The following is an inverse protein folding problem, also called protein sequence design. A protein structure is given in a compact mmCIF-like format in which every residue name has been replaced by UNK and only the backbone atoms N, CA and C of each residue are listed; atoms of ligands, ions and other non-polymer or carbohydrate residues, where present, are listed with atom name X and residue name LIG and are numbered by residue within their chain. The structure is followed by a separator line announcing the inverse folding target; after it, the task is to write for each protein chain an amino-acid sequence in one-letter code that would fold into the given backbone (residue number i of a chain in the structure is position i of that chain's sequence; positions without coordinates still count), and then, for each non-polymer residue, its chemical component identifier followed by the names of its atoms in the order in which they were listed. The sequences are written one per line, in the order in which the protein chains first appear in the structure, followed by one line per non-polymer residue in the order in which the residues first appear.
data_IF_024967496448
#
_entry.id   IF_024967496448
#
_cell.length_a   1.000
_cell.length_b   1.000
_cell.length_c   1.000
_cell.angle_alpha   90.00
_cell.angle_beta   90.00
_cell.angle_gamma   90.00
#
_symmetry.space_group_name_H-M   'P 1'
#
loop_
_entity.id
_entity.type
_entity.pdbx_description
1 polymer ?
#
# COMPACT_ATOMS: atom_id res chain seq x y z
N UNK A 1 -4.81 18.33 25.35
CA UNK A 1 -3.87 19.08 23.95
C UNK A 1 -2.91 18.29 23.65
N UNK A 2 -1.74 18.59 24.66
CA UNK A 2 -0.33 17.75 23.76
C UNK A 2 -0.32 16.35 23.89
N UNK A 3 -1.46 15.56 24.59
CA UNK A 3 -1.40 13.87 24.18
C UNK A 3 -2.29 13.77 23.17
N UNK A 4 -2.62 14.46 22.52
CA UNK A 4 -4.00 14.47 21.30
C UNK A 4 -3.07 14.83 19.77
N UNK A 5 -2.24 15.22 19.84
CA UNK A 5 -1.16 15.29 18.70
C UNK A 5 -0.21 14.42 19.00
N UNK A 6 0.38 13.98 19.77
CA UNK A 6 1.22 12.98 20.04
C UNK A 6 0.64 11.34 19.56
N UNK A 7 -0.59 11.05 20.14
CA UNK A 7 -2.07 10.14 19.20
C UNK A 7 -1.91 10.09 18.07
N UNK A 8 -2.07 11.00 17.60
CA UNK A 8 -1.80 11.06 15.93
C UNK A 8 -0.59 10.82 15.32
N UNK A 9 0.02 11.35 15.52
CA UNK A 9 1.83 10.98 15.33
C UNK A 9 2.10 9.61 15.19
N UNK A 10 1.78 8.89 16.31
CA UNK A 10 1.73 7.75 16.24
C UNK A 10 0.96 6.84 15.52
N UNK A 11 -0.15 7.31 15.50
CA UNK A 11 -1.24 6.58 14.33
C UNK A 11 -0.70 6.80 13.05
N UNK A 12 0.01 8.02 12.56
CA UNK A 12 0.01 7.95 11.38
C UNK A 12 1.56 7.28 11.28
N UNK A 13 2.19 7.29 12.49
CA UNK A 13 3.75 6.52 11.76
C UNK A 13 2.99 5.00 11.75
N UNK A 14 2.28 4.70 12.35
CA UNK A 14 1.95 3.22 12.53
C UNK A 14 1.11 3.17 10.65
N UNK A 15 0.20 3.82 10.33
CA UNK A 15 -0.03 3.58 8.83
C UNK A 15 1.47 3.74 7.49
N UNK A 16 1.85 4.51 8.15
CA UNK A 16 3.25 4.84 7.08
C UNK A 16 4.19 3.22 7.24
N UNK A 17 4.30 3.05 8.52
CA UNK A 17 4.84 1.62 8.41
C UNK A 17 4.25 0.30 7.76
N UNK A 18 3.35 -0.27 8.11
CA UNK A 18 2.20 -0.57 7.40
C UNK A 18 1.91 -0.43 5.62
N UNK A 19 1.93 0.32 5.48
CA UNK A 19 2.26 0.62 3.91
C UNK A 19 3.36 0.62 3.02
N UNK A 20 4.70 0.30 3.96
CA UNK A 20 5.72 0.12 3.26
C UNK A 20 6.04 -1.53 3.43
N UNK A 21 5.40 -2.14 4.78
CA UNK A 21 5.06 -3.70 5.12
C UNK A 21 4.36 -3.94 3.58
N UNK A 22 2.98 -3.62 3.17
CA UNK A 22 2.64 -4.44 2.67
C UNK A 22 2.73 -4.00 0.91
N UNK A 23 3.53 -2.70 0.60
CA UNK A 23 4.38 -3.04 -0.60
C UNK A 23 5.23 -3.96 -0.65
N UNK A 24 6.23 -4.23 0.19
CA UNK A 24 7.48 -5.17 -0.03
C UNK A 24 7.01 -6.11 0.18
N UNK A 25 5.01 -6.42 0.60
CA UNK A 25 4.63 -8.40 0.39
C UNK A 25 3.99 -8.44 -1.15
N UNK A 26 3.71 -7.32 -1.82
CA UNK A 26 3.15 -7.63 -2.98
C UNK A 26 4.31 -7.56 -3.48
N UNK A 27 5.37 -6.78 -3.91
CA UNK A 27 6.69 -7.07 -4.16
C UNK A 27 7.42 -8.21 -4.36
N UNK A 28 7.40 -9.00 -3.01
CA UNK A 28 7.61 -10.19 -2.72
C UNK A 28 6.99 -11.62 -3.70
N UNK A 29 5.56 -11.09 -3.29
CA UNK A 29 4.07 -12.23 -4.34
C UNK A 29 4.55 -11.96 -5.99
N UNK A 30 5.28 -10.73 -6.40
CA UNK A 30 5.21 -10.48 -7.76
C UNK A 30 7.13 -11.68 -8.14
N UNK A 31 7.62 -11.35 -7.54
CA UNK A 31 9.20 -11.61 -7.29
C UNK A 31 9.05 -14.01 -7.54
N UNK A 32 8.13 -14.14 -6.44
CA UNK A 32 7.80 -15.50 -6.36
C UNK A 32 7.06 -16.07 -7.54
N UNK A 33 6.33 -15.15 -8.10
CA UNK A 33 5.81 -15.46 -9.43
C UNK A 33 6.24 -15.34 -10.65
N UNK A 34 7.10 -14.39 -10.65
CA UNK A 34 8.35 -14.80 -11.83
C UNK A 34 7.83 -13.30 -12.48
N UNK A 35 7.11 -12.07 -11.93
CA UNK A 35 6.66 -10.99 -12.91
C UNK A 35 7.82 -10.41 -12.42
N UNK A 36 8.51 -10.01 -11.38
CA UNK A 36 9.72 -9.13 -11.17
C UNK A 36 11.25 -10.32 -11.04
N UNK A 37 12.03 -9.78 -11.57
CA UNK A 37 13.18 -10.26 -12.20
C UNK A 37 14.09 -10.21 -11.05
N UNK A 38 13.95 -9.46 -10.31
CA UNK A 38 14.30 -8.48 -8.65
C UNK A 38 14.55 -8.61 -7.93
N UNK A 39 15.23 -9.31 -6.96
CA UNK A 39 14.47 -9.42 -5.19
C UNK A 39 14.11 -8.34 -4.95
N UNK A 40 12.93 -7.82 -4.41
CA UNK A 40 12.57 -6.56 -3.42
C UNK A 40 13.36 -6.50 -1.99
N UNK A 41 13.39 -4.91 -1.90
CA UNK A 41 13.67 -5.10 -0.90
C UNK A 41 13.06 -3.64 0.04
N UNK A 42 12.74 -3.69 1.53
CA UNK A 42 12.13 -3.06 1.96
C UNK A 42 12.11 -1.76 1.75
N UNK A 43 13.02 -1.26 1.92
CA UNK A 43 13.31 0.56 1.43
C UNK A 43 13.04 1.01 0.36
N UNK A 44 12.93 0.06 -1.05
CA UNK A 44 12.24 0.43 -2.05
C UNK A 44 11.10 1.07 -2.05
N UNK A 45 10.13 0.60 -1.09
CA UNK A 45 8.65 0.63 -0.87
C UNK A 45 8.98 2.51 -0.36
N UNK A 46 9.67 2.79 0.71
CA UNK A 46 10.22 4.21 1.31
C UNK A 46 8.97 5.59 0.33
N UNK A 47 9.72 5.46 -0.70
CA UNK A 47 8.89 6.14 -1.65
C UNK A 47 7.63 6.15 -2.15
N UNK A 48 7.35 4.77 -2.50
CA UNK A 48 5.86 4.36 -2.51
C UNK A 48 5.16 4.91 -1.33
N UNK A 49 5.39 4.50 -0.04
CA UNK A 49 4.59 5.06 0.93
C UNK A 49 4.50 6.40 0.92
N UNK A 50 5.94 6.67 1.00
CA UNK A 50 5.34 8.37 0.87
C UNK A 50 4.59 9.35 -0.47
N UNK A 51 4.57 8.72 -1.66
CA UNK A 51 3.23 8.84 -2.53
C UNK A 51 2.71 8.62 -2.04
N UNK A 52 2.25 7.44 -1.64
CA UNK A 52 0.77 6.95 -1.10
C UNK A 52 0.56 7.94 0.24
N UNK A 53 1.07 8.32 0.83
CA UNK A 53 0.62 9.04 2.07
C UNK A 53 0.40 10.55 1.74
N UNK A 54 1.16 11.15 0.67
CA UNK A 54 0.54 12.34 -0.53
C UNK A 54 -0.71 12.17 -0.88
N UNK A 55 -1.10 11.26 -1.89
CA UNK A 55 -1.67 11.09 -2.29
C UNK A 55 -3.32 10.93 -1.82
N UNK A 56 -3.16 10.15 -0.80
CA UNK A 56 -4.05 10.17 0.83
C UNK A 56 -4.73 11.43 1.43
N UNK A 57 -3.83 12.31 1.61
CA UNK A 57 -3.98 13.65 1.93
C UNK A 57 -4.69 14.27 0.48
N UNK A 58 -4.91 14.11 -0.97
CA UNK A 58 -5.60 14.77 -1.87
C UNK A 58 -6.90 14.04 -2.10
N UNK A 59 -6.73 12.16 -1.83
CA UNK A 59 -8.23 11.65 -1.69
C UNK A 59 -9.37 11.96 -1.14
N UNK A 60 -8.41 12.15 0.50
CA UNK A 60 -9.74 12.97 1.57
C UNK A 60 -10.16 14.04 1.78
N UNK A 61 -9.92 14.63 0.59
CA UNK A 61 -10.71 16.11 0.71
C UNK A 61 -12.11 15.84 0.10
N UNK A 62 -12.77 14.31 -0.75
CA UNK A 62 -14.14 14.12 -1.00
C UNK A 62 -14.36 12.97 -0.14
N UNK A 63 -15.43 13.22 0.57
CA UNK A 63 -16.04 12.24 1.85
C UNK A 63 -16.53 10.39 1.08
N UNK A 64 -16.57 10.82 -0.32
CA UNK A 64 -17.01 9.64 -1.02
C UNK A 64 -15.78 8.38 -1.80
N UNK A 65 -14.91 8.76 -0.76
CA UNK A 65 -13.64 8.07 -1.51
C UNK A 65 -12.88 6.85 -0.67
N UNK A 66 -13.67 6.43 0.51
CA UNK A 66 -12.88 5.09 1.28
C UNK A 66 -13.27 3.94 0.43
N UNK A 67 -14.75 3.80 0.20
CA UNK A 67 -15.28 2.62 -0.02
C UNK A 67 -14.12 2.16 -1.51
N UNK A 68 -14.44 3.63 -2.45
CA UNK A 68 -13.32 3.45 -3.66
C UNK A 68 -11.91 2.99 -3.35
N UNK A 69 -10.93 3.14 -2.44
CA UNK A 69 -9.27 2.74 -1.63
C UNK A 69 -9.98 1.13 -1.64
N UNK A 70 -10.91 0.96 -1.05
CA UNK A 70 -10.12 -0.63 -0.37
C UNK A 70 -11.33 -1.78 -1.55
N UNK A 71 -12.13 -0.52 -2.70
CA UNK A 71 -12.12 -1.66 -3.77
C UNK A 71 -11.39 -1.85 -4.70
N UNK A 72 -10.50 -0.61 -4.84
CA UNK A 72 -9.23 -0.29 -5.83
C UNK A 72 -8.61 -1.55 -5.30
N UNK A 73 -8.09 -1.38 -3.49
CA UNK A 73 -7.00 -2.73 -3.52
C UNK A 73 -7.72 -4.37 -3.46
N UNK A 74 -8.67 -4.31 -3.59
CA UNK A 74 -9.27 -5.51 -3.60
C UNK A 74 -9.40 -6.13 -5.16
N UNK A 75 -9.70 -5.06 -5.91
CA UNK A 75 -9.23 -5.38 -7.36
C UNK A 75 -8.14 -5.50 -8.17
N UNK A 76 -7.09 -4.94 -7.30
CA UNK A 76 -5.96 -4.87 -7.65
C UNK A 76 -5.26 -6.63 -7.05
N UNK A 77 -5.47 -6.83 -6.24
CA UNK A 77 -5.43 -8.57 -5.35
C UNK A 77 -5.94 -9.73 -6.32
N UNK A 78 -7.06 -8.96 -6.91
CA UNK A 78 -7.84 -10.26 -7.42
C UNK A 78 -7.48 -10.43 -9.34
N UNK A 79 -7.27 -9.14 -9.34
CA UNK A 79 -6.18 -9.08 -10.89
C UNK A 79 -4.65 -9.72 -10.78
N UNK A 80 -4.44 -9.87 -9.71
CA UNK A 80 -3.15 -10.24 -9.73
C UNK A 80 -3.45 -11.92 -9.12
N UNK A 81 -4.14 -12.28 -9.09
CA UNK A 81 -5.08 -13.70 -8.71
C UNK A 81 -5.18 -14.36 -9.77
N UNK A 82 -6.04 -13.56 -10.69
CA UNK A 82 -6.59 -14.17 -11.67
C UNK A 82 -5.51 -14.06 -12.82
N UNK A 83 -4.75 -13.17 -13.13
CA UNK A 83 -3.24 -13.11 -13.76
C UNK A 83 -2.26 -14.49 -13.59
N UNK A 84 -2.15 -14.64 -12.54
CA UNK A 84 -1.40 -16.31 -11.98
C UNK A 84 -2.38 -17.50 -12.62
N UNK A 85 -3.38 -17.38 -12.36
CA UNK A 85 -4.67 -18.45 -12.25
C UNK A 85 -4.37 -18.79 -13.94
N UNK A 86 -4.70 -17.94 -14.85
CA UNK A 86 -4.76 -17.82 -16.18
C UNK A 86 -3.91 -18.30 -17.30
N UNK A 87 -2.48 -17.45 -16.57
CA UNK A 87 -1.05 -17.60 -17.74
C UNK A 87 -0.18 -17.89 -17.15
N UNK A 88 -0.37 -19.20 -15.93
CA UNK A 88 0.91 -19.71 -15.20
C UNK A 88 -0.33 -21.55 -15.17
#
# INVERSE_FOLDING_TARGET
MRNDVWKKIKIATYYFIGIICFGYIIETLLYKFGFEQTAPKIYDNISGALGGATASIFFIKDDTKKFNIYFLIISIILAIGVYFFVYN
#
